data_IF_930469272138
#
_entry.id   IF_930469272138
#
_cell.length_a   1.000
_cell.length_b   1.000
_cell.length_c   1.000
_cell.angle_alpha   90.00
_cell.angle_beta   90.00
_cell.angle_gamma   90.00
#
_symmetry.space_group_name_H-M   'P 1'
#
loop_
_entity.id
_entity.type
_entity.pdbx_description
1 polymer ?
#
# COMPACT_ATOMS: atom_id res chain seq x y z
N UNK A 1 26.70 3.76 14.87
CA UNK A 1 26.21 1.83 14.38
C UNK A 1 25.23 2.03 13.15
N UNK A 2 25.52 1.44 11.88
CA UNK A 2 25.11 1.94 10.80
C UNK A 2 24.00 1.09 10.43
N UNK A 3 24.05 0.01 10.92
CA UNK A 3 22.80 -0.80 11.17
C UNK A 3 20.99 -0.86 12.08
N UNK A 4 21.28 0.23 12.82
CA UNK A 4 19.73 0.04 13.65
C UNK A 4 18.62 0.52 13.17
N UNK A 5 19.20 1.45 11.50
CA UNK A 5 18.03 2.45 11.01
C UNK A 5 17.83 1.43 9.99
N UNK A 6 18.57 0.32 9.18
CA UNK A 6 17.82 -0.65 8.07
C UNK A 6 17.00 -1.81 9.26
N UNK A 7 17.07 -2.02 10.31
CA UNK A 7 16.63 -3.01 10.71
C UNK A 7 15.42 -2.56 11.21
N UNK A 8 14.68 -0.89 11.42
CA UNK A 8 13.87 -0.72 11.91
C UNK A 8 12.88 -0.84 10.94
N UNK A 9 13.69 -0.31 9.60
CA UNK A 9 12.71 -0.04 8.42
C UNK A 9 11.92 -1.42 7.96
N UNK A 10 12.80 -2.46 8.05
CA UNK A 10 12.65 -3.78 7.85
C UNK A 10 11.54 -4.63 8.33
N UNK A 11 11.73 -4.07 10.14
CA UNK A 11 10.73 -4.11 10.99
C UNK A 11 9.46 -4.12 10.57
N UNK A 12 9.25 -2.54 10.59
CA UNK A 12 8.34 -1.81 10.03
C UNK A 12 7.33 -2.55 8.75
N UNK A 13 8.43 -2.98 7.85
CA UNK A 13 7.71 -3.56 6.54
C UNK A 13 7.23 -4.33 6.35
N UNK A 14 7.42 -5.50 7.59
CA UNK A 14 7.32 -6.93 7.97
C UNK A 14 5.35 -6.93 8.58
N UNK A 15 5.62 -5.66 9.54
CA UNK A 15 4.56 -5.41 10.36
C UNK A 15 3.31 -5.02 9.62
N UNK A 16 3.43 -3.96 8.21
CA UNK A 16 3.19 -3.54 7.36
C UNK A 16 2.63 -5.30 7.03
N UNK A 17 3.08 -6.20 6.14
CA UNK A 17 2.84 -7.37 5.44
C UNK A 17 1.53 -7.96 6.30
N UNK A 18 2.35 -8.23 7.55
CA UNK A 18 1.46 -8.81 8.33
C UNK A 18 -0.44 -8.13 8.57
N UNK A 19 -0.23 -6.62 8.49
CA UNK A 19 -1.61 -6.44 8.80
C UNK A 19 -1.92 -6.52 7.46
N UNK A 20 -2.10 -6.12 6.30
CA UNK A 20 -2.19 -6.54 4.71
C UNK A 20 -2.81 -8.07 5.02
N UNK A 21 -2.10 -8.80 5.24
CA UNK A 21 -2.14 -10.03 5.61
C UNK A 21 -3.71 -10.98 5.90
N UNK A 22 -3.42 -10.41 7.22
CA UNK A 22 -4.51 -10.08 8.17
C UNK A 22 -6.08 -9.58 7.78
N UNK A 23 -6.21 -8.37 7.09
CA UNK A 23 -7.23 -7.85 6.24
C UNK A 23 -7.75 -8.62 5.23
N UNK A 24 -6.18 -8.97 4.55
CA UNK A 24 -7.32 -10.46 3.33
C UNK A 24 -7.44 -11.14 3.75
N UNK A 25 -6.99 -11.75 4.33
CA UNK A 25 -7.95 -13.22 5.25
C UNK A 25 -8.97 -12.90 5.47
N UNK A 26 -9.47 -12.15 6.37
CA UNK A 26 -10.45 -11.45 6.82
C UNK A 26 -11.92 -11.27 5.71
N UNK A 27 -11.32 -10.77 4.65
CA UNK A 27 -12.38 -9.95 3.78
C UNK A 27 -12.33 -10.83 2.58
N UNK A 28 -11.12 -10.99 2.11
CA UNK A 28 -11.20 -12.26 1.01
C UNK A 28 -11.19 -11.57 -0.04
N UNK A 29 -10.59 -9.94 0.00
CA UNK A 29 -10.23 -9.57 -0.82
C UNK A 29 -8.96 -8.80 -1.91
N UNK A 30 -8.52 -8.49 -3.01
CA UNK A 30 -7.13 -8.47 -3.73
C UNK A 30 -6.78 -7.68 -3.38
N UNK A 31 -5.25 -7.54 -2.51
CA UNK A 31 -4.15 -6.66 -2.63
C UNK A 31 -3.77 -5.53 -3.74
N UNK A 32 -3.96 -4.55 -3.40
CA UNK A 32 -3.80 -3.69 -4.47
C UNK A 32 -2.52 -2.74 -3.98
N UNK A 33 -1.05 -2.51 -4.44
CA UNK A 33 -0.24 -1.68 -4.06
C UNK A 33 -0.09 -0.70 -4.90
N UNK A 34 -0.69 0.62 -4.00
CA UNK A 34 -0.52 1.86 -4.66
C UNK A 34 0.58 3.04 -5.20
N UNK A 35 1.41 2.34 -5.72
CA UNK A 35 2.84 3.67 -6.39
C UNK A 35 3.81 2.09 -5.85
N UNK A 36 5.47 2.48 -6.99
CA UNK A 36 6.03 1.82 -7.11
C UNK A 36 7.33 2.29 -7.21
N UNK A 37 7.43 3.92 -7.45
CA UNK A 37 8.64 4.62 -7.47
C UNK A 37 8.60 5.44 -5.67
N UNK A 38 10.10 5.49 -5.58
CA UNK A 38 10.60 5.27 -4.47
C UNK A 38 9.85 6.72 -4.07
N UNK A 39 10.20 7.92 -5.29
CA UNK A 39 9.93 9.32 -4.62
C UNK A 39 9.17 9.59 -5.75
N UNK A 40 8.52 10.99 -5.98
CA UNK A 40 7.36 11.82 -6.93
C UNK A 40 8.13 12.24 -7.81
N UNK A 41 9.38 11.39 -8.58
CA UNK A 41 9.88 12.33 -9.60
C UNK A 41 11.39 10.95 -9.92
N UNK A 42 11.40 9.87 -9.30
CA UNK A 42 12.69 9.12 -10.02
C UNK A 42 12.30 7.76 -10.45
N UNK A 43 12.43 7.79 -11.75
CA UNK A 43 12.79 6.52 -11.99
C UNK A 43 13.47 4.86 -11.39
N UNK A 44 13.69 5.17 -9.83
CA UNK A 44 14.58 4.20 -9.13
C UNK A 44 13.58 3.42 -8.77
N UNK A 45 13.55 2.16 -8.96
CA UNK A 45 13.22 1.15 -8.39
C UNK A 45 13.75 0.43 -7.46
N UNK A 46 15.13 0.22 -7.26
CA UNK A 46 16.09 -0.54 -6.78
C UNK A 46 16.08 0.45 -5.38
N UNK A 47 15.83 -0.65 -4.27
CA UNK A 47 15.61 -0.02 -2.71
C UNK A 47 13.87 0.14 -2.64
N UNK A 48 13.11 0.33 -3.43
CA UNK A 48 11.78 0.81 -3.14
C UNK A 48 11.02 0.07 -2.04
N UNK A 49 10.80 0.53 -1.07
CA UNK A 49 10.02 0.07 0.13
C UNK A 49 8.46 -0.82 0.10
N UNK A 50 8.11 -0.45 -1.23
CA UNK A 50 6.86 -1.00 -2.13
C UNK A 50 7.39 -2.31 -2.50
N UNK A 51 8.77 -2.55 -3.01
CA UNK A 51 8.86 -4.01 -3.79
C UNK A 51 9.10 -5.03 -2.60
N UNK A 52 10.34 -4.01 -1.54
CA UNK A 52 10.40 -5.13 -0.26
C UNK A 52 9.09 -5.77 0.08
N UNK A 53 7.83 -4.75 0.76
CA UNK A 53 6.76 -4.92 1.12
C UNK A 53 6.21 -6.07 0.31
N UNK A 54 6.18 -6.09 -1.14
CA UNK A 54 5.36 -6.78 -2.05
C UNK A 54 5.93 -8.70 -2.27
N UNK A 55 7.72 -8.38 -1.61
CA UNK A 55 8.57 -9.64 -1.76
C UNK A 55 7.60 -10.31 -0.56
N UNK A 56 7.67 -9.72 0.51
CA UNK A 56 7.33 -10.06 1.93
C UNK A 56 6.14 -10.56 1.85
N UNK A 57 4.96 -9.83 0.86
CA UNK A 57 3.61 -10.29 0.98
C UNK A 57 3.74 -11.75 0.51
N UNK A 58 4.29 -11.71 -1.19
CA UNK A 58 4.61 -13.11 -1.75
C UNK A 58 4.92 -14.64 -0.81
N UNK A 59 5.86 -14.01 -0.22
CA UNK A 59 6.38 -14.86 0.83
C UNK A 59 5.31 -15.81 1.83
N UNK A 60 4.49 -14.94 2.23
CA UNK A 60 3.09 -15.19 3.02
C UNK A 60 2.21 -15.19 2.20
N UNK A 61 2.50 -16.00 0.64
CA UNK A 61 1.44 -16.54 0.11
C UNK A 61 0.31 -15.59 -0.07
N UNK A 62 0.64 -14.35 -0.32
CA UNK A 62 -0.63 -12.75 -0.40
C UNK A 62 0.16 -12.80 -1.48
N UNK A 63 -0.90 -12.92 -3.18
CA UNK A 63 -0.71 -12.22 -4.33
C UNK A 63 -0.74 -10.96 -4.66
N UNK A 64 -0.03 -9.52 -4.76
CA UNK A 64 -0.53 -8.37 -4.69
C UNK A 64 -0.57 -8.06 -6.66
N UNK A 65 -1.41 -7.00 -7.08
CA UNK A 65 -1.06 -6.29 -8.17
C UNK A 65 -0.32 -5.34 -7.68
N UNK A 66 -0.35 -3.71 -8.69
CA UNK A 66 0.11 -2.86 -8.22
C UNK A 66 0.19 -1.81 -9.40
N UNK A 67 -0.15 -0.60 -9.02
CA UNK A 67 -0.39 0.11 -9.58
C UNK A 67 0.40 1.76 -9.33
N UNK A 68 1.00 2.33 -10.36
CA UNK A 68 2.19 3.47 -10.33
C UNK A 68 1.48 4.63 -11.42
N UNK A 69 1.09 5.77 -11.63
CA UNK A 69 0.74 6.09 -12.32
C UNK A 69 1.57 6.57 -13.57
N UNK A 70 3.12 6.54 -13.29
CA UNK A 70 4.08 7.22 -14.01
C UNK A 70 4.91 5.24 -14.55
N UNK A 71 5.26 4.47 -13.91
CA UNK A 71 5.89 3.53 -13.89
C UNK A 71 5.18 2.12 -14.54
N UNK A 72 4.17 2.31 -13.79
CA UNK A 72 2.82 0.75 -13.81
C UNK A 72 1.80 1.64 -14.44
N UNK A 73 1.25 1.97 -15.44
CA UNK A 73 -0.12 2.63 -15.77
C UNK A 73 -1.34 2.16 -15.63
N UNK A 74 -1.12 0.86 -15.75
CA UNK A 74 -2.77 -0.53 -15.85
C UNK A 74 -3.00 -0.37 -14.85
N UNK A 75 -4.24 0.05 -14.73
CA UNK A 75 -5.19 0.45 -13.66
C UNK A 75 -5.71 -0.90 -12.85
N UNK A 76 -5.67 -1.00 -12.03
CA UNK A 76 -6.66 -2.52 -10.82
C UNK A 76 -8.36 -2.01 -11.69
N UNK A 77 -8.54 -3.72 -11.88
CA UNK A 77 -10.14 -3.87 -11.71
C UNK A 77 -10.77 -3.32 -10.67
N UNK A 78 -12.08 -3.02 -11.03
CA UNK A 78 -13.13 -2.28 -10.51
C UNK A 78 -13.68 -2.99 -9.63
N UNK A 79 -13.32 -3.23 -8.55
CA UNK A 79 -13.61 -4.60 -7.68
C UNK A 79 -13.21 -3.96 -6.32
N UNK A 80 -13.87 -4.21 -5.52
CA UNK A 80 -13.81 -4.16 -3.68
C UNK A 80 -12.36 -4.67 -3.47
N UNK A 81 -11.35 -3.83 -3.07
CA UNK A 81 -9.91 -4.07 -2.67
C UNK A 81 -9.16 -3.76 -1.40
N UNK A 82 -8.30 -4.68 -1.60
CA UNK A 82 -7.04 -3.66 0.08
C UNK A 82 -6.44 -2.95 -0.83
N UNK A 83 -6.10 -1.64 -1.04
CA UNK A 83 -5.32 -0.86 -1.39
C UNK A 83 -4.42 -0.06 -0.30
N UNK A 84 -2.96 -0.34 -0.22
CA UNK A 84 -1.96 -0.27 0.53
C UNK A 84 -1.45 1.11 -0.34
N UNK A 85 -1.36 2.13 0.08
CA UNK A 85 -0.84 3.63 -0.20
C UNK A 85 0.81 3.51 0.26
N UNK A 86 1.70 3.48 -1.09
CA UNK A 86 2.71 3.25 -0.93
C UNK A 86 3.98 4.19 -0.74
N UNK A 87 3.15 5.18 -2.14
CA UNK A 87 3.20 6.27 -2.83
C UNK A 87 2.55 7.56 -2.22
N UNK A 88 2.98 9.16 -1.76
CA UNK A 88 2.05 9.97 -1.58
C UNK A 88 1.50 10.64 -3.03
N UNK A 89 1.17 10.08 -4.08
CA UNK A 89 0.36 10.93 -5.42
C UNK A 89 -0.82 11.16 -4.94
N UNK A 90 -0.78 12.88 -5.83
CA UNK A 90 -2.13 13.26 -5.21
C UNK A 90 -3.12 12.91 -6.11
N UNK A 91 -3.08 11.79 -7.24
CA UNK A 91 -4.16 11.28 -7.91
C UNK A 91 -4.97 9.85 -6.97
N UNK A 92 -4.09 9.61 -6.03
CA UNK A 92 -4.55 8.60 -5.47
C UNK A 92 -6.01 9.10 -4.06
N UNK A 93 -5.90 10.06 -3.95
CA UNK A 93 -7.14 10.78 -3.06
C UNK A 93 -8.09 10.79 -3.95
N UNK A 94 -8.33 11.11 -5.14
CA UNK A 94 -9.19 10.80 -6.04
C UNK A 94 -9.53 10.40 -6.78
N UNK A 95 -9.01 8.93 -6.71
CA UNK A 95 -8.58 7.40 -7.52
C UNK A 95 -10.21 6.95 -7.30
N UNK A 96 -10.95 6.22 -8.35
CA UNK A 96 -12.18 6.21 -8.05
C UNK A 96 -11.93 4.94 -6.63
N UNK A 97 -12.25 4.39 -5.68
CA UNK A 97 -11.97 3.23 -5.28
C UNK A 97 -13.86 2.56 -5.32
N UNK A 98 -13.48 0.96 -5.74
CA UNK A 98 -14.81 0.67 -5.69
C UNK A 98 -15.24 0.93 -4.33
N UNK A 99 -17.23 0.32 -3.74
CA UNK A 99 -17.64 0.58 -2.29
C UNK A 99 -17.13 -0.79 -1.87
N UNK A 100 -16.58 -0.57 -0.79
CA UNK A 100 -16.59 -2.18 -0.06
C UNK A 100 -14.70 -1.86 0.03
N UNK A 101 -13.92 -1.37 -0.60
CA UNK A 101 -12.36 -1.41 -0.01
C UNK A 101 -12.14 -0.64 0.96
N UNK A 102 -10.98 -1.51 1.05
CA UNK A 102 -9.99 -0.78 2.03
C UNK A 102 -9.02 0.31 2.06
N UNK A 103 -8.79 0.94 2.63
CA UNK A 103 -7.58 1.59 2.51
C UNK A 103 -6.80 1.94 3.23
N UNK A 104 -5.48 1.11 3.17
CA UNK A 104 -4.25 1.10 4.11
C UNK A 104 -3.47 2.34 4.00
N UNK A 105 -3.58 3.56 4.52
CA UNK A 105 -2.63 4.91 4.67
C UNK A 105 -1.33 4.72 5.42
N UNK A 106 -0.21 4.25 5.46
CA UNK A 106 0.31 4.48 6.55
C UNK A 106 1.17 5.94 6.49
N UNK A 107 0.70 6.99 6.18
CA UNK A 107 1.21 8.09 6.17
C UNK A 107 0.06 9.30 6.31
N UNK A 108 -0.77 8.77 6.46
CA UNK A 108 -2.22 9.51 6.92
C UNK A 108 -2.14 10.88 5.80
N UNK A 109 -1.65 10.45 4.78
CA UNK A 109 -2.17 11.47 3.79
C UNK A 109 -3.66 11.45 3.27
N UNK A 110 -4.49 10.65 3.91
CA UNK A 110 -5.56 10.64 3.51
C UNK A 110 -6.68 11.31 5.07
N UNK A 111 -7.38 12.54 4.33
CA UNK A 111 -8.25 13.22 5.67
C UNK A 111 -9.35 12.84 5.78
N UNK A 112 -9.91 11.87 5.17
CA UNK A 112 -11.44 10.80 5.42
C UNK A 112 -11.29 9.94 4.23
N UNK A 113 -12.24 8.69 4.68
CA UNK A 113 -12.19 7.56 4.21
C UNK A 113 -13.06 7.98 2.36
N UNK A 114 -12.34 7.79 1.48
CA UNK A 114 -13.36 7.08 -0.24
C UNK A 114 -14.44 7.39 0.77
N UNK A 115 -15.48 8.05 -0.62
CA UNK A 115 -16.99 7.26 -0.35
C UNK A 115 -16.94 5.64 -0.56
N UNK A 116 -18.12 5.03 0.74
CA UNK A 116 -18.25 3.79 0.61
C UNK A 116 -16.92 2.88 1.09
N UNK A 117 -15.71 3.13 1.23
CA UNK A 117 -14.94 2.93 1.37
C UNK A 117 -14.18 3.25 2.87
N UNK A 118 -13.54 1.74 3.61
CA UNK A 118 -13.15 2.00 4.87
C UNK A 118 -11.36 2.41 4.85
N UNK A 119 -11.20 3.63 5.69
CA UNK A 119 -9.94 4.34 5.86
C UNK A 119 -8.91 3.23 7.14
N UNK A 120 -7.71 2.42 6.90
CA UNK A 120 -6.95 2.57 8.34
C UNK A 120 -5.68 3.33 7.90
N UNK A 121 -5.61 4.40 8.55
CA UNK A 121 -4.69 5.63 8.96
C UNK A 121 -3.46 5.24 10.47
N UNK A 122 -2.58 4.88 10.00
CA UNK A 122 -1.22 3.82 10.71
C UNK A 122 -0.89 5.70 11.56
N UNK A 123 -0.98 5.23 13.13
CA UNK A 123 -0.12 6.23 13.65
C UNK A 123 -1.50 7.77 14.13
N UNK A 124 -2.65 7.36 13.77
CA UNK A 124 -4.07 8.20 13.95
C UNK A 124 -5.01 7.85 14.51
N UNK A 125 -4.92 6.66 14.98
CA UNK A 125 -5.87 6.44 15.60
C UNK A 125 -6.01 6.92 17.08
N UNK A 126 -6.54 7.97 17.45
CA UNK A 126 -7.06 8.48 18.51
C UNK A 126 -8.38 8.51 18.86
#
# INVERSE_FOLDING_TARGET
PFGFVSEAREKQSKWLAKLIKREQERRKLPVVIMGLTFKHNTNLTTDSPAILLMEQLEDMGVKTSAYDPVVMPSRPKDVPSIYFIATRWVKFSTFPYAKGSLIIDPWGFFGVAPEGCELFSIGRNR
#
